data_IF_484229106873
#
_entry.id   IF_484229106873
#
_cell.length_a   1.000
_cell.length_b   1.000
_cell.length_c   1.000
_cell.angle_alpha   90.00
_cell.angle_beta   90.00
_cell.angle_gamma   90.00
#
_symmetry.space_group_name_H-M   'P 1'
#
loop_
_entity.id
_entity.type
_entity.pdbx_description
1 polymer ?
#
# COMPACT_ATOMS: atom_id res chain seq x y z
N UNK A 1 24.88 -0.36 -16.34
CA UNK A 1 25.30 0.78 -16.29
C UNK A 1 23.87 1.87 -15.94
N UNK A 2 23.65 1.81 -14.70
CA UNK A 2 22.74 2.87 -14.08
C UNK A 2 22.30 3.95 -14.84
N UNK A 3 21.19 4.43 -15.53
CA UNK A 3 20.92 5.85 -16.31
C UNK A 3 21.38 6.94 -15.15
N UNK A 4 21.48 7.82 -15.11
CA UNK A 4 21.93 9.01 -14.15
C UNK A 4 20.62 9.31 -13.59
N UNK A 5 19.29 9.19 -13.92
CA UNK A 5 18.27 9.51 -13.84
C UNK A 5 17.74 8.52 -12.47
N UNK A 6 17.63 7.29 -12.78
CA UNK A 6 18.00 5.96 -11.75
C UNK A 6 18.72 6.17 -10.73
N UNK A 7 20.29 6.40 -11.17
CA UNK A 7 20.82 6.77 -9.64
C UNK A 7 20.70 7.58 -8.96
N UNK A 8 19.64 8.59 -9.03
CA UNK A 8 19.34 9.70 -8.13
C UNK A 8 18.05 9.24 -7.39
N UNK A 9 17.34 8.09 -8.38
CA UNK A 9 16.18 7.54 -7.42
C UNK A 9 16.15 6.51 -6.42
N UNK A 10 17.10 5.90 -6.54
CA UNK A 10 17.90 4.81 -5.56
C UNK A 10 18.83 5.42 -4.33
N UNK A 11 19.44 6.36 -4.71
CA UNK A 11 19.65 7.27 -3.86
C UNK A 11 18.74 8.10 -2.56
N UNK A 12 17.65 8.73 -3.57
CA UNK A 12 16.78 9.74 -3.32
C UNK A 12 15.90 8.71 -2.03
N UNK A 13 15.68 7.59 -2.13
CA UNK A 13 15.08 6.17 -1.50
C UNK A 13 15.45 5.83 -0.44
N UNK A 14 17.09 5.74 -0.44
CA UNK A 14 17.94 5.51 0.76
C UNK A 14 18.10 6.26 1.40
N UNK A 15 17.86 7.73 1.29
CA UNK A 15 18.00 8.46 2.11
C UNK A 15 16.85 8.68 2.99
N UNK A 16 15.53 8.12 2.04
CA UNK A 16 14.27 9.06 2.70
C UNK A 16 14.16 7.48 4.28
N UNK A 17 14.65 6.19 3.43
CA UNK A 17 14.97 4.94 4.54
C UNK A 17 15.47 5.13 5.78
N UNK A 18 17.07 5.25 5.44
CA UNK A 18 17.70 5.90 6.56
C UNK A 18 17.31 7.06 7.22
N UNK A 19 16.70 7.99 6.80
CA UNK A 19 16.26 8.96 7.68
C UNK A 19 15.28 8.80 8.59
N UNK A 20 14.36 8.32 7.96
CA UNK A 20 13.11 6.92 8.79
C UNK A 20 14.00 6.52 10.13
N UNK A 21 15.08 5.02 9.91
CA UNK A 21 15.20 4.58 11.03
C UNK A 21 16.05 5.70 11.62
N UNK A 22 16.91 6.43 11.56
CA UNK A 22 17.71 7.54 12.40
C UNK A 22 16.73 8.72 12.79
N UNK A 23 15.80 8.73 12.58
CA UNK A 23 14.48 9.57 12.95
C UNK A 23 14.29 8.87 14.69
N UNK A 24 14.07 7.59 14.34
CA UNK A 24 13.43 6.71 14.98
C UNK A 24 14.26 6.59 16.42
N UNK A 25 15.93 5.84 16.19
CA UNK A 25 16.94 5.65 16.74
C UNK A 25 16.97 7.23 17.73
N UNK A 26 16.78 8.11 17.31
CA UNK A 26 17.02 9.71 17.79
C UNK A 26 16.02 9.78 18.65
N UNK A 27 14.94 9.00 18.87
CA UNK A 27 13.56 9.85 19.52
C UNK A 27 13.18 8.65 20.50
N UNK A 28 13.72 7.28 20.57
CA UNK A 28 13.43 6.77 21.85
C UNK A 28 15.09 6.06 22.20
N UNK A 29 16.01 6.32 21.39
CA UNK A 29 17.61 6.13 21.70
C UNK A 29 17.81 4.45 21.54
N UNK A 30 18.91 4.16 20.94
CA UNK A 30 19.12 3.00 20.26
C UNK A 30 18.86 1.70 21.20
N UNK A 31 19.19 1.47 22.33
CA UNK A 31 19.34 0.73 23.45
C UNK A 31 17.58 -0.09 23.09
N UNK A 32 16.65 1.30 23.65
CA UNK A 32 15.28 1.03 23.12
C UNK A 32 14.27 0.66 21.58
N UNK A 33 15.02 1.48 20.57
CA UNK A 33 14.73 0.74 19.66
C UNK A 33 15.56 -0.57 19.09
N UNK A 34 15.86 -0.41 19.52
CA UNK A 34 16.42 -2.21 19.42
C UNK A 34 15.95 -3.18 20.33
N UNK A 35 15.83 -2.85 21.35
CA UNK A 35 14.58 -3.79 22.14
C UNK A 35 13.34 -4.23 21.77
N UNK A 36 12.75 -3.08 21.31
CA UNK A 36 11.44 -3.20 20.47
C UNK A 36 11.31 -3.51 19.36
N UNK A 37 12.15 -3.43 18.46
CA UNK A 37 12.59 -4.12 16.73
C UNK A 37 12.86 -5.41 16.64
N UNK A 38 13.18 -5.92 18.09
CA UNK A 38 13.45 -7.75 18.32
C UNK A 38 11.80 -7.58 18.57
N UNK A 39 11.12 -7.76 19.38
CA UNK A 39 9.84 -7.31 20.22
C UNK A 39 9.01 -7.70 18.68
N UNK A 40 9.38 -7.02 17.66
CA UNK A 40 8.42 -6.52 16.42
C UNK A 40 8.86 -8.14 15.51
N UNK A 41 9.83 -8.26 16.11
CA UNK A 41 9.74 -9.23 14.68
C UNK A 41 9.49 -10.82 15.45
N UNK A 42 9.60 -11.06 17.06
CA UNK A 42 8.50 -12.28 17.69
C UNK A 42 7.21 -12.11 17.95
N UNK A 43 6.54 -11.08 17.27
CA UNK A 43 5.24 -10.51 17.60
C UNK A 43 4.14 -11.39 16.04
N UNK A 44 2.87 -11.35 16.80
CA UNK A 44 2.18 -11.51 15.74
C UNK A 44 1.82 -10.43 15.19
N UNK A 45 1.10 -10.30 13.92
CA UNK A 45 1.18 -9.28 12.51
C UNK A 45 -0.25 -8.77 12.06
N UNK A 46 -1.31 -9.55 12.67
CA UNK A 46 -2.32 -9.57 11.89
C UNK A 46 -3.02 -8.10 11.65
N UNK A 47 -3.80 -7.79 10.62
CA UNK A 47 -4.37 -6.57 10.00
C UNK A 47 -4.56 -5.82 11.11
N UNK A 48 -4.05 -4.41 11.23
CA UNK A 48 -4.30 -3.39 12.38
C UNK A 48 -3.62 -3.88 13.34
N UNK A 49 -1.99 -4.15 13.23
CA UNK A 49 -0.99 -4.40 14.58
C UNK A 49 -0.34 -3.16 14.71
N UNK A 50 -0.78 -2.33 15.42
CA UNK A 50 0.17 -0.77 14.96
C UNK A 50 1.87 -1.06 15.49
N UNK A 51 2.60 -1.13 15.36
CA UNK A 51 3.88 -1.57 16.46
C UNK A 51 4.32 -0.34 16.98
N UNK A 52 3.95 0.89 16.54
CA UNK A 52 4.04 2.27 17.21
C UNK A 52 3.21 1.81 18.85
N UNK A 53 2.81 0.97 19.31
CA UNK A 53 1.93 0.50 20.48
C UNK A 53 3.41 -0.22 21.51
N UNK A 54 4.01 -0.77 20.77
CA UNK A 54 5.24 -1.41 21.19
C UNK A 54 6.25 -0.48 21.46
N UNK A 55 6.94 0.36 20.58
CA UNK A 55 7.70 1.22 20.49
C UNK A 55 8.01 2.53 19.27
N UNK A 56 8.34 3.52 19.24
CA UNK A 56 8.16 4.25 17.94
C UNK A 56 9.62 4.18 17.33
N UNK A 57 10.35 3.97 18.31
CA UNK A 57 11.89 3.97 17.39
C UNK A 57 11.82 2.55 16.63
N UNK A 58 11.70 1.66 17.76
CA UNK A 58 11.87 0.24 16.80
C UNK A 58 10.62 0.19 15.53
N UNK A 59 9.26 0.80 15.72
CA UNK A 59 8.49 1.01 14.45
C UNK A 59 9.05 1.61 13.39
N UNK A 60 10.03 2.38 13.40
CA UNK A 60 10.11 2.91 12.56
C UNK A 60 12.17 2.53 11.82
N UNK A 61 12.52 1.69 12.37
CA UNK A 61 13.34 1.14 12.49
C UNK A 61 13.07 -0.05 11.54
N UNK A 62 12.03 -0.95 12.19
CA UNK A 62 11.45 -1.99 10.92
C UNK A 62 10.85 -1.88 10.01
N UNK A 63 10.00 -0.61 9.98
CA UNK A 63 9.79 0.16 9.09
C UNK A 63 10.65 0.49 7.86
N UNK A 64 11.71 1.14 8.07
CA UNK A 64 13.05 1.37 7.12
C UNK A 64 14.12 0.05 6.72
N UNK A 65 13.63 -0.88 7.53
CA UNK A 65 14.38 -1.77 7.17
C UNK A 65 13.18 -2.98 5.93
N UNK A 66 12.48 -3.07 6.24
CA UNK A 66 11.05 -3.35 5.48
C UNK A 66 11.29 -3.16 4.36
N UNK A 67 11.32 -1.78 4.14
CA UNK A 67 11.35 -0.44 2.46
C UNK A 67 12.78 -0.87 1.89
N UNK A 68 14.01 -1.29 3.00
CA UNK A 68 15.53 -1.64 2.51
C UNK A 68 15.66 -2.95 1.55
N UNK A 69 14.87 -3.65 2.57
CA UNK A 69 14.38 -4.98 1.62
C UNK A 69 13.51 -5.03 0.30
N UNK A 70 12.76 -3.72 0.06
CA UNK A 70 11.97 -4.07 -1.23
C UNK A 70 12.89 -3.29 -2.28
N UNK A 71 13.67 -1.92 -1.57
CA UNK A 71 14.71 -1.24 -2.21
C UNK A 71 15.93 -2.23 -3.15
N UNK A 72 16.58 -3.45 -2.44
CA UNK A 72 17.07 -4.26 -2.57
C UNK A 72 16.58 -5.55 -3.42
N UNK A 73 15.30 -5.63 -3.39
CA UNK A 73 14.98 -6.91 -4.29
C UNK A 73 14.70 -5.90 -5.78
N UNK A 74 14.12 -4.77 -6.21
CA UNK A 74 14.47 -4.03 -7.18
C UNK A 74 15.94 -3.86 -7.66
N UNK A 75 16.98 -3.67 -7.06
CA UNK A 75 18.26 -3.52 -7.55
C UNK A 75 18.67 -5.06 -7.96
N UNK A 76 18.42 -6.37 -6.75
CA UNK A 76 19.04 -7.10 -7.39
C UNK A 76 18.08 -7.92 -8.16
N UNK A 77 17.08 -7.69 -8.78
CA UNK A 77 16.42 -8.35 -9.66
C UNK A 77 16.36 -7.73 -10.84
N UNK A 78 17.41 -6.34 -11.19
CA UNK A 78 17.87 -5.71 -12.25
C UNK A 78 16.31 -4.97 -12.74
N UNK A 79 15.76 -4.57 -11.75
CA UNK A 79 14.26 -3.54 -12.74
C UNK A 79 14.67 -2.42 -12.54
N UNK A 80 14.16 -1.60 -13.10
CA UNK A 80 14.38 -0.24 -13.52
C UNK A 80 13.13 0.24 -12.02
N UNK A 81 14.09 0.95 -11.49
CA UNK A 81 13.21 2.18 -10.24
C UNK A 81 12.41 3.09 -11.39
N UNK A 82 11.25 2.68 -11.15
CA UNK A 82 10.04 3.35 -12.17
C UNK A 82 8.58 3.59 -11.25
N UNK A 83 7.91 4.32 -11.40
CA UNK A 83 6.37 4.71 -10.16
C UNK A 83 5.94 3.33 -9.74
N UNK A 84 6.02 2.41 -10.50
CA UNK A 84 5.40 0.79 -9.99
C UNK A 84 6.10 0.39 -8.44
N UNK A 85 7.02 0.34 -8.47
CA UNK A 85 8.49 -0.06 -8.29
C UNK A 85 8.94 0.48 -6.84
N UNK A 86 8.73 2.02 -7.12
CA UNK A 86 8.74 3.26 -6.59
C UNK A 86 7.70 2.77 -4.87
N UNK A 87 6.12 2.79 -5.82
CA UNK A 87 4.88 2.69 -5.19
C UNK A 87 5.00 1.52 -4.27
N UNK A 88 5.61 0.37 -4.95
CA UNK A 88 6.10 -0.88 -4.06
C UNK A 88 6.96 -0.48 -2.66
N UNK A 89 8.02 0.21 -2.97
CA UNK A 89 8.36 0.41 -1.73
C UNK A 89 8.05 1.27 -1.38
N UNK A 90 7.52 2.62 -0.80
CA UNK A 90 6.58 3.46 0.05
C UNK A 90 5.61 2.92 0.41
N UNK A 91 5.07 1.53 0.13
CA UNK A 91 3.53 0.78 0.37
C UNK A 91 4.53 -0.18 1.53
N UNK A 92 5.49 -0.90 1.33
CA UNK A 92 5.93 -2.02 2.14
C UNK A 92 6.65 -1.07 3.43
N UNK A 93 7.19 -0.13 3.25
CA UNK A 93 7.95 0.45 4.13
C UNK A 93 6.71 1.25 4.96
N UNK A 94 5.29 1.91 4.36
CA UNK A 94 4.09 2.24 5.28
C UNK A 94 4.06 0.74 6.39
N UNK A 95 3.69 -0.09 5.36
CA UNK A 95 3.08 -1.24 5.89
C UNK A 95 4.26 -1.83 7.36
N UNK A 96 5.23 -1.42 6.89
CA UNK A 96 6.75 -1.91 8.18
C UNK A 96 6.41 -0.69 9.23
N UNK A 97 5.72 0.07 9.45
CA UNK A 97 4.88 0.27 10.74
C UNK A 97 3.93 -0.73 11.48
N UNK A 98 2.92 -1.12 10.85
CA UNK A 98 1.88 -2.50 11.37
C UNK A 98 1.59 -3.67 10.32
N UNK A 99 2.12 -4.72 10.82
CA UNK A 99 2.25 -5.99 10.09
C UNK A 99 2.68 -6.29 9.61
N UNK A 100 3.87 -5.60 8.92
CA UNK A 100 5.31 -6.33 7.59
C UNK A 100 6.43 -6.49 8.39
N UNK A 101 7.40 -7.45 8.51
CA UNK A 101 8.22 -7.32 9.55
C UNK A 101 9.20 -8.19 8.40
N UNK A 102 10.18 -8.03 8.42
CA UNK A 102 11.62 -8.85 7.72
C UNK A 102 11.62 -10.44 7.36
N UNK A 103 11.32 -10.54 8.79
CA UNK A 103 10.62 -12.10 9.10
C UNK A 103 9.66 -12.64 8.52
N UNK A 104 8.23 -11.91 8.38
CA UNK A 104 7.34 -12.31 7.46
C UNK A 104 7.23 -12.13 5.91
N UNK A 105 8.13 -11.08 5.35
CA UNK A 105 8.40 -10.63 4.01
C UNK A 105 8.92 -11.66 3.51
N UNK A 106 10.39 -12.25 4.10
CA UNK A 106 11.24 -12.58 2.89
C UNK A 106 10.64 -14.07 2.72
N UNK A 107 9.95 -15.14 3.40
CA UNK A 107 9.06 -16.35 2.83
C UNK A 107 8.62 -15.82 1.58
N UNK A 108 7.42 -14.80 1.77
CA UNK A 108 6.36 -14.79 0.58
C UNK A 108 8.08 -14.32 -0.58
N UNK A 109 8.65 -13.09 -0.40
CA UNK A 109 9.23 -13.11 -1.54
C UNK A 109 10.30 -14.66 -1.98
N UNK A 110 10.48 -14.84 -1.50
CA UNK A 110 11.01 -16.26 -1.56
C UNK A 110 10.18 -17.51 -2.22
N UNK A 111 9.06 -17.54 -2.02
CA UNK A 111 7.99 -18.54 -2.85
C UNK A 111 7.83 -17.62 -4.54
N UNK A 112 7.72 -16.41 -4.81
CA UNK A 112 7.43 -15.80 -5.90
C UNK A 112 8.75 -15.91 -6.33
N UNK A 113 9.95 -15.63 -5.95
CA UNK A 113 11.06 -15.89 -6.81
C UNK A 113 11.18 -17.60 -7.52
N UNK A 114 10.75 -18.82 -6.77
CA UNK A 114 10.60 -20.17 -6.78
C UNK A 114 9.72 -20.73 -8.32
N UNK A 115 8.97 -19.45 -7.87
CA UNK A 115 7.89 -19.25 -8.64
C UNK A 115 8.08 -19.09 -10.18
N UNK A 116 8.62 -17.19 -10.19
CA UNK A 116 9.35 -17.34 -11.51
C UNK A 116 10.49 -18.45 -11.93
N UNK A 117 11.35 -19.08 -11.59
CA UNK A 117 12.18 -20.13 -11.78
C UNK A 117 11.40 -21.15 -12.39
N UNK A 118 10.24 -21.29 -12.21
CA UNK A 118 9.70 -22.57 -12.64
C UNK A 118 9.06 -22.17 -13.56
N UNK A 119 8.08 -20.80 -13.76
CA UNK A 119 7.86 -20.35 -15.13
C UNK A 119 8.55 -19.81 -16.04
N UNK A 120 10.07 -20.05 -16.06
CA UNK A 120 11.04 -19.60 -17.06
C UNK A 120 11.13 -17.91 -17.36
N UNK A 121 11.29 -17.56 -16.11
CA UNK A 121 10.55 -16.14 -16.10
C UNK A 121 12.06 -15.68 -15.40
N UNK A 122 12.54 -14.42 -15.34
CA UNK A 122 13.67 -13.65 -14.23
C UNK A 122 12.47 -13.23 -13.14
N UNK A 123 13.35 -12.86 -12.31
CA UNK A 123 13.13 -12.36 -11.00
C UNK A 123 12.62 -11.18 -10.81
N UNK A 124 12.76 -10.29 -11.81
CA UNK A 124 12.52 -8.96 -12.27
C UNK A 124 10.82 -8.75 -12.71
N UNK A 125 10.75 -10.05 -13.59
CA UNK A 125 9.63 -10.29 -14.39
C UNK A 125 8.00 -10.07 -12.66
N UNK A 126 8.57 -10.66 -11.86
CA UNK A 126 7.81 -10.87 -10.32
C UNK A 126 7.91 -10.00 -9.63
N UNK A 127 9.07 -8.71 -9.85
CA UNK A 127 8.95 -8.21 -9.06
C UNK A 127 8.44 -7.55 -7.57
N UNK A 128 7.18 -7.14 -8.64
CA UNK A 128 6.37 -6.56 -7.84
C UNK A 128 5.56 -7.40 -7.67
N UNK A 129 5.24 -8.73 -7.92
CA UNK A 129 4.32 -9.19 -7.50
C UNK A 129 5.14 -9.71 -5.56
N UNK A 130 6.13 -10.10 -6.01
CA UNK A 130 7.01 -9.90 -4.92
C UNK A 130 6.87 -8.78 -3.53
N UNK A 131 7.19 -7.26 -4.08
CA UNK A 131 6.65 -6.68 -3.20
C UNK A 131 6.07 -6.34 -2.71
N UNK A 132 4.50 -6.60 -3.44
CA UNK A 132 3.25 -6.29 -2.61
C UNK A 132 2.50 -8.04 -2.43
N UNK A 133 2.87 -8.57 -2.71
CA UNK A 133 2.98 -10.07 -2.29
C UNK A 133 3.01 -10.56 -0.47
N UNK A 134 3.85 -9.97 -0.02
CA UNK A 134 4.05 -8.87 1.21
C UNK A 134 2.86 -8.90 2.31
N UNK A 135 1.98 -8.61 1.48
CA UNK A 135 1.11 -8.16 2.16
C UNK A 135 -0.03 -9.97 2.71
N UNK A 136 0.30 -10.76 2.40
CA UNK A 136 0.47 -12.11 2.99
C UNK A 136 1.50 -12.31 4.01
N UNK A 137 1.66 -11.27 4.81
CA UNK A 137 3.26 -11.26 5.81
C UNK A 137 2.64 -12.12 7.15
N UNK A 138 1.24 -11.61 7.41
CA UNK A 138 0.70 -11.65 8.60
C UNK A 138 0.06 -13.37 8.51
N UNK A 139 -0.13 -14.08 7.16
CA UNK A 139 -0.09 -15.61 7.45
C UNK A 139 1.18 -16.29 8.16
N UNK A 140 2.12 -15.82 7.88
CA UNK A 140 3.49 -16.03 7.87
C UNK A 140 3.14 -16.47 9.66
N UNK A 141 3.13 -15.00 10.39
CA UNK A 141 3.51 -14.76 11.81
C UNK A 141 2.50 -15.11 12.42
N UNK A 142 1.34 -15.30 12.12
CA UNK A 142 -0.31 -15.98 12.78
C UNK A 142 0.22 -17.45 12.63
N UNK A 143 0.69 -18.00 11.93
CA UNK A 143 1.18 -19.73 11.70
C UNK A 143 2.03 -19.48 12.79
N UNK A 144 3.51 -18.78 12.80
CA UNK A 144 4.30 -19.10 13.68
C UNK A 144 3.71 -18.65 15.57
N UNK A 145 3.26 -18.04 15.44
CA UNK A 145 3.12 -17.13 17.31
C UNK A 145 1.81 -17.15 17.75
N UNK A 146 0.59 -17.60 16.63
CA UNK A 146 -1.34 -17.56 16.72
C UNK A 146 -1.43 -18.59 16.92
N UNK A 147 -1.07 -19.69 16.07
CA UNK A 147 -2.24 -20.71 16.36
C UNK A 147 -1.80 -21.93 17.60
N UNK A 148 -0.97 -21.65 18.19
CA UNK A 148 -0.59 -22.15 19.56
C UNK A 148 0.20 -23.12 19.85
N UNK A 149 0.18 -23.82 18.38
CA UNK A 149 1.77 -24.80 18.23
C UNK A 149 3.19 -24.37 18.70
N UNK A 150 4.02 -25.58 19.19
CA UNK A 150 5.27 -25.58 19.95
C UNK A 150 6.19 -24.47 18.69
N UNK A 151 7.16 -23.52 19.17
CA UNK A 151 7.76 -23.12 18.50
C UNK A 151 8.72 -23.67 16.95
N UNK A 152 9.43 -24.99 17.33
CA UNK A 152 10.17 -25.86 16.77
C UNK A 152 9.07 -26.09 15.68
N UNK A 153 8.07 -26.36 15.98
CA UNK A 153 7.06 -26.58 14.86
C UNK A 153 6.24 -25.72 13.68
N UNK A 154 5.81 -24.56 14.57
CA UNK A 154 5.02 -23.75 14.58
C UNK A 154 6.14 -22.57 13.24
N UNK A 155 7.49 -22.28 13.84
CA UNK A 155 8.43 -21.49 13.02
C UNK A 155 8.27 -22.31 11.56
N UNK A 156 9.28 -23.35 11.16
CA UNK A 156 9.30 -24.10 9.92
C UNK A 156 8.17 -24.23 9.17
N UNK A 157 6.85 -24.12 9.82
CA UNK A 157 5.48 -24.38 9.35
C UNK A 157 5.06 -22.53 8.89
N UNK A 158 5.48 -22.08 9.75
CA UNK A 158 5.02 -20.55 9.11
C UNK A 158 5.94 -19.68 7.53
N UNK A 159 7.09 -20.39 7.79
CA UNK A 159 7.94 -20.42 6.40
C UNK A 159 7.54 -20.81 5.71
N UNK A 160 7.04 -22.41 5.68
CA UNK A 160 6.51 -22.98 4.72
C UNK A 160 5.42 -22.21 3.91
N UNK A 161 4.69 -22.22 4.89
CA UNK A 161 3.24 -21.39 4.65
C UNK A 161 3.48 -20.14 3.56
N UNK A 162 4.05 -19.10 4.15
CA UNK A 162 4.71 -17.70 3.41
C UNK A 162 5.57 -18.68 1.95
N UNK A 163 6.18 -19.38 1.92
CA UNK A 163 6.74 -19.22 0.60
C UNK A 163 5.44 -20.59 -0.33
N UNK A 164 4.58 -20.88 0.02
CA UNK A 164 3.42 -21.56 -0.52
C UNK A 164 2.54 -20.37 -1.31
N UNK A 165 2.13 -19.18 -0.45
CA UNK A 165 1.31 -18.73 -0.45
C UNK A 165 2.13 -17.35 -1.81
N UNK A 166 3.61 -17.22 -1.58
CA UNK A 166 4.58 -16.65 -2.10
C UNK A 166 4.19 -17.82 -4.01
N UNK A 167 4.57 -18.63 -3.85
CA UNK A 167 4.91 -19.47 -5.18
C UNK A 167 3.81 -19.32 -5.93
N UNK A 168 2.49 -19.61 -5.50
CA UNK A 168 1.02 -19.49 -6.23
C UNK A 168 0.54 -18.20 -6.51
N UNK A 169 0.29 -16.86 -5.90
CA UNK A 169 0.68 -15.18 -5.92
C UNK A 169 1.11 -14.97 -7.65
N UNK A 170 1.79 -15.45 -8.20
CA UNK A 170 1.63 -14.71 -10.04
C UNK A 170 0.37 -15.55 -10.95
N UNK A 171 0.61 -16.98 -10.44
CA UNK A 171 -0.53 -17.54 -11.24
C UNK A 171 -1.87 -16.96 -11.12
N UNK A 172 -2.57 -16.41 -9.92
CA UNK A 172 -3.80 -15.60 -9.26
C UNK A 172 -3.44 -14.42 -10.14
N UNK A 173 -2.72 -13.71 -9.78
CA UNK A 173 -2.18 -11.79 -10.30
C UNK A 173 -2.93 -11.69 -11.48
N UNK A 174 -2.38 -12.40 -12.10
CA UNK A 174 -3.31 -11.98 -13.69
C UNK A 174 -4.45 -12.45 -13.81
N UNK A 175 -5.30 -13.64 -13.21
CA UNK A 175 -6.80 -13.51 -13.78
C UNK A 175 -7.61 -12.39 -12.33
N UNK A 176 -6.79 -12.02 -11.44
CA UNK A 176 -7.46 -10.88 -10.65
C UNK A 176 -7.45 -9.48 -11.24
N UNK A 177 -6.44 -9.27 -12.26
CA UNK A 177 -5.95 -8.16 -12.58
C UNK A 177 -7.37 -7.67 -14.07
N UNK A 178 -7.64 -9.03 -14.80
CA UNK A 178 -8.75 -9.24 -15.49
C UNK A 178 -9.95 -8.77 -14.78
N UNK A 179 -10.41 -8.80 -13.37
CA UNK A 179 -11.76 -8.90 -13.35
C UNK A 179 -11.94 -7.38 -12.89
N UNK A 180 -11.18 -6.75 -12.31
CA UNK A 180 -11.15 -5.20 -11.73
C UNK A 180 -10.72 -4.10 -13.12
N UNK A 181 -9.72 -4.94 -14.62
CA UNK A 181 -9.47 -4.04 -15.87
C UNK A 181 -8.67 -3.20 -14.98
N UNK A 182 -7.58 -3.08 -14.36
CA UNK A 182 -6.61 -1.76 -13.78
C UNK A 182 -6.76 -1.04 -13.19
N UNK A 183 -8.33 -0.79 -13.07
CA UNK A 183 -9.43 0.50 -12.18
C UNK A 183 -8.69 0.02 -10.77
N UNK A 184 -8.63 -1.18 -10.24
CA UNK A 184 -7.73 -0.81 -8.65
C UNK A 184 -6.24 -0.73 -8.87
N UNK A 185 -5.76 0.20 -8.12
CA UNK A 185 -4.19 0.10 -8.18
C UNK A 185 -3.46 -1.02 -7.19
N UNK A 186 -4.11 -1.02 -6.04
CA UNK A 186 -3.70 -2.13 -5.27
C UNK A 186 -4.06 -3.70 -5.81
N UNK A 187 -3.41 -3.86 -7.09
CA UNK A 187 -4.33 -5.27 -7.40
C UNK A 187 -3.72 -6.37 -7.16
N UNK A 188 -2.43 -6.13 -6.59
CA UNK A 188 -2.14 -7.77 -5.66
C UNK A 188 -2.40 -7.54 -4.35
N UNK A 189 -3.15 -6.38 -4.06
CA UNK A 189 -3.69 -6.62 -3.05
C UNK A 189 -5.03 -7.33 -3.23
N UNK A 190 -5.53 -6.73 -3.82
CA UNK A 190 -6.60 -8.08 -4.46
C UNK A 190 -6.20 -9.59 -4.38
N UNK A 191 -5.37 -9.87 -5.18
CA UNK A 191 -4.97 -11.28 -5.20
C UNK A 191 -4.48 -11.73 -3.46
N UNK A 192 -3.95 -10.96 -3.15
CA UNK A 192 -3.93 -11.33 -1.30
C UNK A 192 -4.68 -11.84 -0.54
N UNK A 193 -5.78 -10.73 -1.43
CA UNK A 193 -6.92 -10.93 -0.21
C UNK A 193 -7.69 -11.99 -0.88
N UNK A 194 -7.88 -12.66 -1.91
CA UNK A 194 -8.46 -13.82 -2.26
C UNK A 194 -7.83 -14.84 -2.12
N UNK A 195 -5.96 -15.19 -2.07
CA UNK A 195 -5.94 -16.21 -1.43
C UNK A 195 -5.92 -16.52 0.25
N UNK A 196 -5.80 -14.70 0.86
CA UNK A 196 -6.20 -15.31 1.93
C UNK A 196 -7.58 -15.72 2.57
N UNK A 197 -8.54 -15.67 1.72
CA UNK A 197 -9.63 -16.18 2.01
C UNK A 197 -9.25 -17.76 2.09
N UNK A 198 -8.69 -18.07 1.18
CA UNK A 198 -9.14 -19.56 1.48
C UNK A 198 -7.91 -20.08 2.07
N UNK A 199 -6.80 -18.90 2.84
CA UNK A 199 -6.05 -19.18 3.77
C UNK A 199 -7.10 -19.55 5.46
N UNK A 200 -7.87 -18.19 5.65
CA UNK A 200 -8.43 -17.86 6.56
C UNK A 200 -9.38 -18.98 6.20
N UNK A 201 -10.05 -19.72 5.58
CA UNK A 201 -11.15 -20.73 5.95
C UNK A 201 -10.40 -21.78 5.98
N UNK A 202 -9.37 -22.45 5.23
CA UNK A 202 -8.60 -23.57 5.58
C UNK A 202 -8.16 -23.60 7.41
N UNK A 203 -7.80 -22.44 7.94
CA UNK A 203 -7.33 -22.16 9.33
C UNK A 203 -8.82 -22.43 10.20
N UNK A 204 -10.01 -21.61 9.61
CA UNK A 204 -10.97 -22.09 10.69
C UNK A 204 -11.71 -23.37 10.34
N UNK A 205 -11.16 -24.21 9.42
CA UNK A 205 -11.88 -25.59 9.37
C UNK A 205 -10.89 -26.39 10.36
N UNK A 206 -10.14 -26.11 10.85
CA UNK A 206 -9.16 -26.40 11.36
C UNK A 206 -9.15 -25.80 12.91
N UNK A 207 -10.53 -25.51 12.89
CA UNK A 207 -10.27 -24.47 14.22
C UNK A 207 -9.13 -23.68 14.70
N UNK A 208 -8.76 -23.38 13.92
CA UNK A 208 -6.90 -22.36 14.37
C UNK A 208 -7.00 -20.94 13.87
N UNK A 209 -8.01 -20.30 14.00
CA UNK A 209 -8.70 -19.17 13.31
C UNK A 209 -8.85 -18.36 14.45
N UNK A 210 -9.09 -17.43 15.21
CA UNK A 210 -9.00 -16.38 16.21
C UNK A 210 -9.83 -15.08 15.27
N UNK A 211 -10.83 -14.64 16.03
CA UNK A 211 -11.48 -13.36 15.52
C UNK A 211 -10.03 -12.35 15.66
N UNK A 212 -10.10 -11.19 14.93
CA UNK A 212 -8.76 -10.37 14.40
C UNK A 212 -8.88 -8.86 15.57
N UNK A 213 -7.63 -9.28 15.90
CA UNK A 213 -7.27 -8.37 17.35
C UNK A 213 -6.72 -7.23 16.54
N UNK A 214 -7.59 -5.92 17.44
CA UNK A 214 -7.03 -4.56 16.52
C UNK A 214 -5.86 -3.43 17.92
N UNK A 215 -4.67 -3.54 16.93
CA UNK A 215 -3.75 -3.04 18.37
C UNK A 215 -3.72 -1.55 17.59
N UNK A 216 -4.38 -0.10 18.34
CA UNK A 216 -4.43 1.20 17.63
C UNK A 216 -3.25 1.64 18.95
N UNK A 217 -2.40 2.27 18.80
CA UNK A 217 -1.69 3.51 19.05
C UNK A 217 -2.50 5.01 19.29
N UNK A 218 -2.59 5.85 19.98
CA UNK A 218 -3.64 6.59 20.20
C UNK A 218 -2.85 7.87 21.15
N UNK A 219 -1.54 7.49 21.42
CA UNK A 219 -0.55 8.69 22.02
C UNK A 219 0.02 9.33 20.76
N UNK A 220 -0.42 10.61 20.73
CA UNK A 220 0.32 11.65 19.84
C UNK A 220 2.36 12.25 20.55
N UNK A 221 3.31 11.28 19.01
CA UNK A 221 4.06 11.69 19.49
C UNK A 221 4.50 12.42 18.08
N UNK A 222 5.15 13.62 18.48
CA UNK A 222 5.91 14.61 17.92
C UNK A 222 6.90 13.77 16.29
N UNK A 223 7.27 12.98 16.79
CA UNK A 223 8.20 12.30 15.11
C UNK A 223 7.27 11.47 14.51
N UNK A 224 6.53 11.26 14.74
CA UNK A 224 5.39 10.33 14.21
C UNK A 224 4.75 11.70 13.08
N UNK A 225 4.04 12.83 14.04
CA UNK A 225 3.41 13.52 13.78
C UNK A 225 4.18 14.67 12.24
N UNK A 226 5.80 14.95 12.18
CA UNK A 226 6.08 15.48 11.79
C UNK A 226 7.23 14.75 10.60
N UNK A 227 7.04 13.17 10.83
CA UNK A 227 7.64 12.15 9.30
C UNK A 227 6.92 12.52 8.13
N UNK A 228 5.86 12.59 7.76
CA UNK A 228 5.04 13.13 6.55
C UNK A 228 5.10 14.37 6.03
N UNK A 229 5.29 15.00 6.48
CA UNK A 229 5.39 16.71 5.98
C UNK A 229 7.32 16.80 5.98
N UNK A 230 7.86 16.12 6.81
CA UNK A 230 9.35 16.04 5.86
C UNK A 230 9.48 15.05 5.01
N UNK A 231 9.10 14.36 4.62
CA UNK A 231 9.01 13.34 3.29
C UNK A 231 8.52 13.48 2.38
N UNK A 232 7.24 14.79 2.25
CA UNK A 232 6.51 15.61 1.75
C UNK A 232 7.43 16.75 1.01
N UNK A 233 7.86 17.55 1.70
CA UNK A 233 8.48 18.65 1.88
C UNK A 233 10.08 18.36 0.79
N UNK A 234 10.83 17.21 1.37
CA UNK A 234 12.08 16.37 0.61
C UNK A 234 11.31 15.89 -0.91
N UNK A 235 10.02 15.33 -1.33
CA UNK A 235 9.85 15.13 -1.72
C UNK A 235 9.60 16.02 -3.26
N UNK A 236 8.75 17.18 -2.56
CA UNK A 236 8.34 18.19 -3.78
C UNK A 236 10.07 19.27 -4.05
N UNK A 237 10.88 18.64 -2.95
CA UNK A 237 12.22 19.46 -3.10
C UNK A 237 12.89 18.71 -4.19
N UNK A 238 12.73 17.45 -4.29
CA UNK A 238 13.53 16.69 -5.21
C UNK A 238 12.97 16.97 -6.87
N UNK A 239 11.60 16.92 -6.71
CA UNK A 239 10.79 17.25 -8.00
C UNK A 239 10.93 18.61 -8.66
N UNK A 240 11.44 19.41 -7.91
CA UNK A 240 11.65 20.82 -8.10
C UNK A 240 13.26 20.97 -8.89
N UNK A 241 14.05 20.28 -8.41
CA UNK A 241 15.32 20.42 -9.04
C UNK A 241 15.92 19.19 -9.24
N UNK A 242 15.03 18.08 -9.74
CA UNK A 242 15.50 17.03 -10.76
C UNK A 242 14.45 16.13 -11.80
N UNK A 243 14.52 16.29 -12.47
CA UNK A 243 15.89 17.09 -13.80
C UNK A 243 15.16 19.00 -13.64
N UNK A 244 16.40 19.53 -13.58
CA UNK A 244 15.90 20.77 -13.97
C UNK A 244 15.29 21.36 -15.16
N UNK A 245 14.04 21.46 -15.43
CA UNK A 245 13.02 21.94 -16.00
C UNK A 245 12.80 23.69 -16.31
N UNK A 246 13.20 24.32 -15.20
CA UNK A 246 12.32 25.16 -15.08
C UNK A 246 10.81 25.11 -14.30
N UNK A 247 10.71 26.64 -13.52
CA UNK A 247 9.33 26.34 -13.02
C UNK A 247 8.15 26.05 -14.08
N UNK A 248 8.14 26.90 -15.57
CA UNK A 248 7.06 26.55 -16.09
C UNK A 248 6.25 25.35 -16.78
N UNK A 249 7.58 24.27 -17.29
CA UNK A 249 7.69 23.36 -17.34
C UNK A 249 6.80 22.28 -16.12
N UNK A 250 7.98 22.54 -14.98
CA UNK A 250 7.42 21.50 -14.20
C UNK A 250 6.25 21.54 -13.99
N UNK A 251 5.22 23.18 -13.60
CA UNK A 251 3.77 23.46 -13.55
C UNK A 251 2.87 22.68 -14.54
N UNK A 252 3.12 22.84 -15.98
CA UNK A 252 2.55 22.14 -17.14
C UNK A 252 2.72 20.36 -16.71
N UNK A 253 3.46 20.11 -16.61
CA UNK A 253 3.60 18.55 -16.53
C UNK A 253 2.50 18.10 -15.08
N UNK A 254 2.94 19.01 -14.06
CA UNK A 254 1.96 18.95 -12.87
C UNK A 254 0.78 18.53 -13.30
N UNK A 255 0.28 19.92 -13.76
CA UNK A 255 -1.05 19.66 -14.45
C UNK A 255 -1.36 18.63 -15.62
N UNK A 256 -0.43 18.12 -16.32
CA UNK A 256 -0.78 17.26 -17.37
C UNK A 256 -1.05 15.70 -16.10
N UNK A 257 -0.13 15.54 -15.28
CA UNK A 257 -0.29 14.46 -14.47
C UNK A 257 -1.75 14.50 -13.99
N UNK A 258 -2.20 15.17 -13.32
CA UNK A 258 -3.51 15.46 -12.85
C UNK A 258 -4.70 15.13 -14.00
N UNK A 259 -4.68 15.04 -15.12
CA UNK A 259 -5.45 14.46 -16.39
C UNK A 259 -5.17 13.85 -16.58
N UNK A 260 -4.82 12.59 -15.86
CA UNK A 260 -4.37 11.22 -16.58
C UNK A 260 -5.21 10.51 -15.54
N UNK A 261 -6.08 9.61 -16.40
CA UNK A 261 -6.73 8.67 -15.93
C UNK A 261 -6.43 7.75 -14.50
N UNK A 262 -4.72 6.67 -14.38
CA UNK A 262 -4.53 6.42 -13.71
C UNK A 262 -4.14 5.18 -13.99
N UNK A 263 -5.28 4.40 -14.75
CA UNK A 263 -5.52 3.09 -14.86
C UNK A 263 -4.23 2.35 -15.41
N UNK A 264 -4.30 1.51 -14.83
CA UNK A 264 -3.13 0.25 -14.38
C UNK A 264 -2.86 0.13 -15.77
N UNK A 265 -1.78 0.03 -16.46
CA UNK A 265 -0.65 1.00 -15.86
C UNK A 265 0.03 1.95 -16.14
N UNK A 266 -0.24 2.97 -15.12
CA UNK A 266 0.32 4.45 -15.60
C UNK A 266 1.24 4.57 -14.83
N UNK A 267 2.46 4.66 -15.21
CA UNK A 267 3.75 5.38 -14.68
C UNK A 267 3.98 6.94 -15.16
N UNK A 268 4.00 7.51 -13.86
CA UNK A 268 4.33 9.09 -13.89
C UNK A 268 5.51 9.03 -14.27
N UNK A 269 6.75 8.77 -13.85
CA UNK A 269 7.97 8.56 -14.46
C UNK A 269 8.15 8.86 -16.03
N UNK A 270 6.77 8.46 -16.84
CA UNK A 270 7.58 8.01 -18.03
C UNK A 270 6.32 8.42 -18.82
N UNK A 271 5.77 9.68 -18.22
CA UNK A 271 4.67 10.15 -18.85
C UNK A 271 4.95 11.78 -18.91
N UNK A 272 5.65 11.92 -17.93
CA UNK A 272 6.41 13.51 -18.30
C UNK A 272 7.89 13.39 -18.01
N UNK A 273 8.34 14.49 -18.58
CA UNK A 273 10.33 14.52 -18.74
C UNK A 273 10.77 14.96 -17.27
N UNK A 274 9.76 15.91 -16.50
CA UNK A 274 10.14 16.70 -15.46
C UNK A 274 10.19 15.89 -13.99
N UNK A 275 10.56 16.67 -12.85
CA UNK A 275 10.14 15.57 -11.80
C UNK A 275 9.07 16.39 -10.77
N UNK A 276 8.21 16.80 -12.19
CA UNK A 276 6.29 16.40 -11.54
C UNK A 276 5.95 15.52 -10.68
N UNK A 277 6.72 14.04 -10.89
CA UNK A 277 5.85 12.97 -10.27
C UNK A 277 6.19 13.08 -8.76
N UNK A 278 7.53 13.24 -8.68
CA UNK A 278 8.28 13.58 -6.83
C UNK A 278 7.06 14.46 -6.71
N UNK A 279 7.07 15.33 -7.51
CA UNK A 279 6.13 16.63 -6.51
C UNK A 279 4.79 16.30 -6.37
N UNK A 280 4.40 15.55 -7.36
CA UNK A 280 3.01 14.87 -6.86
C UNK A 280 2.99 13.85 -5.83
N UNK A 281 3.88 13.37 -5.29
CA UNK A 281 3.74 12.44 -4.65
C UNK A 281 3.83 12.89 -3.02
N UNK A 282 4.69 14.42 -3.17
CA UNK A 282 4.82 15.19 -1.71
C UNK A 282 3.87 15.90 -1.12
N UNK A 283 2.89 16.96 -2.96
CA UNK A 283 1.28 17.41 -2.62
C UNK A 283 0.14 16.15 -1.81
N UNK A 284 0.41 14.76 -2.58
CA UNK A 284 -0.91 14.20 -1.94
C UNK A 284 -0.06 13.73 -0.65
N UNK A 285 1.22 13.48 -0.23
CA UNK A 285 1.45 13.28 1.53
C UNK A 285 0.76 14.57 2.36
N UNK A 286 1.23 15.71 1.83
CA UNK A 286 1.15 17.02 2.50
C UNK A 286 -0.86 16.80 2.66
N UNK A 287 -1.37 16.69 1.62
CA UNK A 287 -2.72 16.48 1.69
C UNK A 287 -3.37 15.67 2.94
N UNK A 288 -2.59 14.55 2.21
CA UNK A 288 -3.26 13.41 3.37
C UNK A 288 -2.76 13.37 4.97
N UNK A 289 -1.99 13.98 4.83
CA UNK A 289 -1.15 14.71 6.40
C UNK A 289 -2.07 15.52 7.24
N UNK A 290 -3.05 16.54 5.98
CA UNK A 290 -3.59 17.41 6.59
C UNK A 290 -4.64 16.99 6.46
N UNK A 291 -5.91 16.52 6.01
CA UNK A 291 -6.59 15.45 6.35
C UNK A 291 -6.95 14.64 7.57
N UNK A 292 -5.68 14.29 8.15
CA UNK A 292 -5.62 13.51 8.86
C UNK A 292 -5.54 14.26 10.56
N UNK A 293 -4.81 15.53 10.42
CA UNK A 293 -4.63 16.69 11.16
C UNK A 293 -6.49 17.57 11.71
N UNK A 294 -7.03 17.52 10.57
CA UNK A 294 -7.98 18.11 10.35
C UNK A 294 -9.41 17.53 11.29
N UNK A 295 -9.72 16.11 10.92
CA UNK A 295 -10.27 14.93 11.28
C UNK A 295 -10.00 14.53 12.19
N UNK A 296 -8.36 15.21 13.59
CA UNK A 296 -8.13 14.51 14.50
C UNK A 296 -7.95 13.12 15.03
N UNK A 297 -7.44 12.82 13.63
CA UNK A 297 -7.47 11.35 13.79
C UNK A 297 -5.57 10.94 14.34
N UNK A 298 -5.27 10.22 15.24
CA UNK A 298 -3.88 9.74 15.44
C UNK A 298 -2.87 9.51 14.35
N UNK A 299 -1.54 10.58 14.67
CA UNK A 299 -0.76 9.21 13.47
C UNK A 299 0.08 7.99 14.06
N UNK A 300 0.01 7.56 13.46
CA UNK A 300 0.64 6.29 14.27
C UNK A 300 0.45 5.31 12.76
N UNK A 301 1.23 3.92 13.18
CA UNK A 301 1.86 3.52 12.39
C UNK A 301 1.22 2.41 11.52
N UNK A 302 -0.37 2.60 11.14
CA UNK A 302 -1.65 1.93 9.99
C UNK A 302 -1.76 3.42 9.42
N UNK A 303 -1.92 4.70 10.00
CA UNK A 303 -2.22 5.79 9.41
C UNK A 303 -0.72 6.63 8.36
N UNK A 304 0.59 6.71 9.13
CA UNK A 304 1.14 6.39 8.22
C UNK A 304 1.31 5.39 7.21
N UNK A 305 1.25 4.45 7.26
CA UNK A 305 1.33 3.62 6.23
C UNK A 305 0.17 3.61 5.20
N UNK A 306 -0.76 4.17 5.35
CA UNK A 306 -1.89 4.77 4.42
C UNK A 306 -1.27 5.68 4.34
N UNK A 307 -0.61 7.28 4.49
CA UNK A 307 -0.61 7.88 4.00
C UNK A 307 0.86 7.53 3.00
N UNK A 308 1.68 6.97 3.37
CA UNK A 308 2.67 6.56 2.41
C UNK A 308 2.97 5.86 1.41
N UNK A 309 1.26 4.89 1.03
CA UNK A 309 0.98 4.11 0.06
C UNK A 309 0.58 5.27 -0.96
N UNK A 310 -0.31 6.17 -0.35
CA UNK A 310 -1.09 7.18 -1.14
C UNK A 310 -0.16 8.30 -1.65
N UNK A 311 1.07 8.50 -0.97
CA UNK A 311 2.73 9.32 -1.27
C UNK A 311 3.38 8.10 -2.75
N UNK A 312 3.32 6.86 -2.48
CA UNK A 312 4.20 5.63 -3.54
C UNK A 312 3.09 5.81 -4.85
N UNK A 313 1.96 5.68 -4.38
CA UNK A 313 0.83 5.62 -5.63
C UNK A 313 0.89 6.81 -6.31
N UNK A 314 1.72 8.02 -6.06
CA UNK A 314 1.62 9.10 -6.42
C UNK A 314 2.92 9.41 -7.89
N UNK A 315 3.52 8.39 -7.69
CA UNK A 315 4.11 7.87 -9.06
C UNK A 315 3.36 7.46 -9.57
N UNK A 316 2.30 6.44 -9.34
CA UNK A 316 2.01 5.33 -10.29
C UNK A 316 0.23 5.27 -9.95
N UNK A 317 0.25 5.90 -11.06
CA UNK A 317 -1.88 6.33 -11.34
C UNK A 317 -2.62 7.15 -10.08
N UNK A 318 -1.75 7.75 -9.21
CA UNK A 318 -2.72 8.88 -8.00
C UNK A 318 -1.97 10.16 -8.52
N UNK A 319 -3.36 11.23 -8.48
CA UNK A 319 -3.28 12.67 -8.35
C UNK A 319 -4.02 13.20 -7.61
N UNK A 320 -4.30 14.54 -7.13
CA UNK A 320 -5.21 15.08 -6.52
C UNK A 320 -6.97 15.04 -7.11
N UNK A 321 -6.52 15.68 -8.48
CA UNK A 321 -7.49 15.60 -9.00
C UNK A 321 -8.38 13.77 -9.14
N UNK A 322 -8.19 12.82 -8.89
CA UNK A 322 -8.59 11.57 -8.79
C UNK A 322 -8.55 10.66 -7.62
N UNK A 323 -8.12 11.08 -6.82
CA UNK A 323 -8.14 10.69 -5.56
C UNK A 323 -9.09 11.27 -4.34
N UNK A 324 -9.50 12.97 -4.10
CA UNK A 324 -10.41 13.25 -3.78
C UNK A 324 -11.78 12.78 -3.89
N UNK A 325 -12.30 12.60 -5.14
CA UNK A 325 -13.78 12.02 -5.69
C UNK A 325 -13.94 10.49 -4.95
N UNK A 326 -12.80 9.74 -4.55
CA UNK A 326 -13.49 8.71 -4.24
C UNK A 326 -13.26 8.82 -2.73
N UNK A 327 -11.96 9.65 -1.85
CA UNK A 327 -12.52 9.80 -0.41
C UNK A 327 -13.71 10.41 -0.32
N UNK A 328 -14.21 11.19 -0.74
CA UNK A 328 -15.67 12.02 -0.47
C UNK A 328 -16.37 11.18 -0.54
N UNK A 329 -16.92 10.38 -1.54
CA UNK A 329 -17.45 8.91 -1.33
C UNK A 329 -17.68 8.45 0.07
N UNK A 330 -16.14 8.08 0.77
CA UNK A 330 -15.96 7.08 1.83
C UNK A 330 -16.55 7.56 2.66
N UNK A 331 -16.17 9.32 2.98
CA UNK A 331 -16.53 10.71 3.96
C UNK A 331 -18.35 10.96 3.81
N UNK A 332 -19.03 10.25 3.05
CA UNK A 332 -20.07 10.21 2.57
C UNK A 332 -21.00 9.20 3.15
N UNK A 333 -20.32 8.17 2.84
CA UNK A 333 -20.60 6.43 3.47
C UNK A 333 -20.64 6.97 5.40
N UNK A 334 -19.65 7.08 5.74
CA UNK A 334 -19.51 7.49 6.88
C UNK A 334 -20.42 8.69 7.33
N UNK A 335 -20.90 9.49 7.24
CA UNK A 335 -21.92 10.50 7.61
C UNK A 335 -23.39 9.55 7.71
N UNK A 336 -23.30 8.97 6.52
CA UNK A 336 -25.07 8.36 5.98
C UNK A 336 -25.25 6.99 6.95
N UNK A 337 -23.98 6.32 6.85
CA UNK A 337 -24.03 5.62 8.18
C UNK A 337 -23.59 5.58 9.65
N UNK A 338 -23.78 7.00 10.19
CA UNK A 338 -23.25 7.33 11.61
C UNK A 338 -22.02 6.45 11.97
N UNK A 339 -20.92 6.34 11.27
CA UNK A 339 -19.57 5.77 12.07
C UNK A 339 -18.77 7.18 12.32
N UNK A 340 -17.84 7.01 13.48
CA UNK A 340 -16.82 7.63 13.21
C UNK A 340 -15.93 7.67 12.66
N UNK A 341 -15.37 8.54 11.81
CA UNK A 341 -14.13 8.94 10.74
C UNK A 341 -13.13 8.89 11.57
N UNK A 342 -12.94 9.02 12.73
CA UNK A 342 -11.16 8.74 13.10
C UNK A 342 -11.05 7.47 13.72
N UNK A 343 -12.13 5.97 14.11
CA UNK A 343 -12.01 4.87 14.37
C UNK A 343 -11.60 4.29 12.95
N UNK A 344 -10.41 3.04 13.36
CA UNK A 344 -9.19 2.92 12.46
C UNK A 344 -9.65 1.83 11.09
N UNK A 345 -11.36 1.46 11.18
CA UNK A 345 -11.35 0.98 9.65
C UNK A 345 -12.07 2.19 9.01
N UNK A 346 -12.54 3.01 9.55
CA UNK A 346 -12.90 4.51 8.23
C UNK A 346 -11.94 5.38 8.06
N UNK A 347 -11.36 5.31 8.76
CA UNK A 347 -9.54 5.89 8.85
C UNK A 347 -8.93 5.75 7.73
N UNK A 348 -8.71 4.15 7.69
CA UNK A 348 -7.85 3.55 6.80
C UNK A 348 -8.74 3.16 5.50
N UNK A 349 -10.06 3.17 5.69
CA UNK A 349 -10.64 3.28 4.25
C UNK A 349 -10.21 4.44 3.72
N UNK A 350 -10.64 5.98 4.13
CA UNK A 350 -10.22 7.11 3.68
C UNK A 350 -8.96 7.06 2.72
N UNK A 351 -7.91 6.56 3.42
CA UNK A 351 -6.47 6.56 3.44
C UNK A 351 -6.53 5.94 1.94
N UNK A 352 -6.79 4.17 1.77
CA UNK A 352 -6.67 3.49 1.29
C UNK A 352 -7.77 3.11 0.25
N UNK A 353 -8.73 3.99 0.06
CA UNK A 353 -9.81 3.90 -0.93
C UNK A 353 -9.27 4.52 -2.27
N UNK A 354 -8.01 5.73 -2.01
CA UNK A 354 -7.27 6.07 -3.42
C UNK A 354 -6.89 4.84 -4.69
N UNK A 355 -7.10 3.54 -4.11
CA UNK A 355 -6.64 2.70 -4.96
C UNK A 355 -7.89 2.29 -6.47
N UNK A 356 -9.11 3.20 -5.59
CA UNK A 356 -10.01 3.23 -6.64
C UNK A 356 -10.17 4.70 -7.86
N UNK A 357 -9.17 5.67 -7.27
CA UNK A 357 -8.75 6.98 -7.89
C UNK A 357 -8.73 6.68 -9.47
N UNK A 358 -8.23 5.32 -10.05
CA UNK A 358 -8.57 5.32 -11.38
C UNK A 358 -10.05 5.38 -12.12
N UNK A 359 -11.11 5.24 -11.42
CA UNK A 359 -12.44 5.18 -11.50
C UNK A 359 -13.13 6.58 -11.46
N UNK A 360 -12.46 7.66 -10.95
CA UNK A 360 -12.46 9.25 -10.48
C UNK A 360 -11.96 9.68 -11.92
N UNK A 361 -10.89 9.55 -12.37
CA UNK A 361 -9.72 9.39 -13.65
C UNK A 361 -10.58 9.29 -14.53
N UNK A 362 -11.20 8.28 -14.70
CA UNK A 362 -11.93 7.68 -16.04
C UNK A 362 -13.47 8.28 -15.93
N UNK A 363 -14.00 8.20 -15.14
CA UNK A 363 -15.66 8.06 -15.41
C UNK A 363 -16.02 9.52 -14.21
N UNK A 364 -15.39 10.42 -13.93
CA UNK A 364 -15.42 11.42 -13.81
C UNK A 364 -16.19 11.81 -12.10
N UNK A 365 -16.28 12.43 -11.26
CA UNK A 365 -16.26 12.84 -9.96
C UNK A 365 -17.66 11.95 -9.42
N UNK A 366 -18.66 11.65 -10.12
CA UNK A 366 -19.96 11.04 -9.61
C UNK A 366 -19.75 8.90 -9.58
N UNK A 367 -18.64 8.71 -10.54
CA UNK A 367 -18.38 7.26 -10.63
C UNK A 367 -17.38 7.39 -9.23
N UNK A 368 -16.80 7.92 -9.07
CA UNK A 368 -14.90 7.95 -7.98
C UNK A 368 -16.20 7.95 -6.73
N UNK A 369 -17.40 9.09 -6.47
CA UNK A 369 -17.85 9.46 -5.32
C UNK A 369 -18.51 7.96 -4.81
N UNK A 370 -19.39 7.47 -5.98
CA UNK A 370 -19.83 6.04 -5.66
C UNK A 370 -19.26 4.95 -5.41
N UNK A 371 -17.84 4.99 -5.86
CA UNK A 371 -17.13 3.77 -6.02
C UNK A 371 -16.67 3.97 -3.98
N UNK A 372 -15.99 5.25 -3.77
CA UNK A 372 -15.69 5.48 -2.33
C UNK A 372 -16.80 5.14 -1.37
N UNK A 373 -17.83 5.45 -1.46
CA UNK A 373 -18.93 5.22 -0.80
C UNK A 373 -19.08 3.54 -0.72
N UNK A 374 -19.61 2.73 -2.01
CA UNK A 374 -19.49 1.54 -1.67
C UNK A 374 -18.07 0.91 -0.84
N UNK A 375 -17.00 1.08 -1.28
CA UNK A 375 -15.81 0.57 -0.64
C UNK A 375 -15.61 0.61 0.65
N UNK A 376 -16.64 1.34 1.52
CA UNK A 376 -16.51 1.94 3.16
C UNK A 376 -17.02 0.09 4.23
N UNK A 377 -18.32 -0.06 3.21
CA UNK A 377 -18.76 -1.38 3.90
C UNK A 377 -18.49 -2.13 3.18
N UNK A 378 -18.11 -2.40 2.09
CA UNK A 378 -17.09 -3.61 1.43
C UNK A 378 -15.64 -3.58 2.23
N UNK A 379 -14.96 -2.65 2.70
CA UNK A 379 -13.82 -3.02 3.29
C UNK A 379 -13.89 -3.19 4.73
N UNK A 380 -15.03 -2.96 5.25
CA UNK A 380 -15.21 -3.93 7.04
C UNK A 380 -15.84 -5.34 6.62
N UNK A 381 -16.29 -5.62 6.09
CA UNK A 381 -16.73 -6.75 5.34
C UNK A 381 -15.55 -7.94 5.26
N UNK A 382 -14.84 -7.41 4.12
CA UNK A 382 -13.56 -8.00 3.33
C UNK A 382 -12.80 -8.55 4.74
N UNK A 383 -12.25 -7.61 5.67
CA UNK A 383 -11.49 -7.84 6.47
C UNK A 383 -11.93 -9.35 7.77
N UNK A 384 -13.12 -9.43 7.69
CA UNK A 384 -13.42 -10.55 8.51
C UNK A 384 -13.31 -11.67 7.73
N UNK A 385 -13.44 -11.52 6.23
CA UNK A 385 -13.39 -13.04 5.34
C UNK A 385 -12.00 -13.46 5.28
N UNK A 386 -11.10 -12.88 5.20
CA UNK A 386 -9.66 -13.48 5.40
C UNK A 386 -9.33 -13.21 6.44
N UNK A 387 -9.71 -13.08 7.81
CA UNK A 387 -9.19 -12.84 9.00
C UNK A 387 -8.27 -12.14 9.42
N UNK A 388 -7.69 -11.02 8.94
CA UNK A 388 -6.98 -10.46 8.81
C UNK A 388 -5.35 -10.67 8.26
N UNK A 389 -5.48 -11.69 7.73
CA UNK A 389 -4.57 -12.13 6.99
C UNK A 389 -3.48 -11.14 5.94
N UNK A 390 -4.37 -11.11 5.66
CA UNK A 390 -4.10 -10.14 4.12
C UNK A 390 -4.17 -8.14 4.64
N UNK A 391 -2.88 -7.84 4.34
CA UNK A 391 -2.39 -6.16 5.57
C UNK A 391 -2.97 -5.19 4.14
N UNK A 392 -3.23 -5.79 2.76
CA UNK A 392 -4.02 -5.15 2.04
C UNK A 392 -5.26 -5.12 1.49
N UNK A 393 -6.32 -5.27 2.66
CA UNK A 393 -7.49 -5.66 2.81
C UNK A 393 -8.11 -4.80 1.66
N UNK A 394 -7.92 -3.48 1.97
CA UNK A 394 -8.55 -2.01 0.83
C UNK A 394 -8.56 -2.76 -0.83
N UNK A 395 -7.05 -2.99 -1.20
CA UNK A 395 -6.95 -3.61 -2.72
C UNK A 395 -7.57 -4.57 -2.80
N UNK A 396 -8.18 -5.56 -1.51
CA UNK A 396 -9.03 -6.61 -2.07
C UNK A 396 -10.53 -5.80 -1.70
N UNK A 397 -10.98 -5.67 -1.33
CA UNK A 397 -12.02 -4.75 -1.32
C UNK A 397 -12.79 -3.52 -2.17
N UNK A 398 -10.85 -2.92 -3.10
CA UNK A 398 -10.73 -2.41 -4.02
C UNK A 398 -11.37 -2.71 -5.53
N UNK A 399 -10.54 -4.02 -5.01
CA UNK A 399 -10.81 -4.81 -6.66
C UNK A 399 -12.35 -5.42 -6.44
N UNK A 400 -13.28 -5.78 -5.60
CA UNK A 400 -14.35 -6.22 -5.51
C UNK A 400 -15.21 -5.03 -5.96
N UNK A 401 -15.22 -4.20 -5.38
CA UNK A 401 -15.60 -2.69 -6.03
C UNK A 401 -15.93 -1.88 -7.27
N UNK A 402 -14.35 -1.94 -7.84
CA UNK A 402 -13.89 -1.76 -8.68
C UNK A 402 -14.43 -3.07 -9.74
N UNK A 403 -14.47 -4.03 -9.39
CA UNK A 403 -15.11 -4.80 -10.81
C UNK A 403 -16.30 -5.19 -10.84
N UNK A 404 -17.44 -4.88 -9.48
CA UNK A 404 -19.00 -4.32 -9.64
C UNK A 404 -19.14 -2.74 -10.58
N UNK A 405 -18.89 -2.08 -10.18
CA UNK A 405 -18.28 -0.46 -10.45
C UNK A 405 -18.11 -0.60 -12.29
N UNK A 406 -17.59 -1.05 -12.73
CA UNK A 406 -16.62 -1.21 -14.20
C UNK A 406 -17.56 -1.79 -14.39
N UNK A 407 -18.40 -3.33 -14.23
CA UNK A 407 -19.19 -4.26 -15.07
C UNK A 407 -20.56 -3.27 -15.26
N UNK A 408 -20.97 -2.33 -14.21
CA UNK A 408 -22.14 -1.64 -14.66
C UNK A 408 -22.00 -0.64 -15.50
N UNK A 409 -20.80 0.03 -15.52
CA UNK A 409 -20.50 1.23 -16.20
C UNK A 409 -20.27 1.05 -17.63
N UNK A 410 -19.69 -0.06 -18.05
CA UNK A 410 -19.34 -0.55 -19.40
C UNK A 410 -20.58 -1.31 -19.46
N UNK A 411 -21.58 -1.76 -18.99
CA UNK A 411 -22.97 -2.33 -19.97
C UNK A 411 -23.38 -0.89 -20.04
N UNK A 412 -23.62 -0.38 -19.09
CA UNK A 412 -24.49 1.47 -19.29
C UNK A 412 -23.39 2.11 -20.76
N UNK A 413 -22.45 2.38 -20.69
CA UNK A 413 -22.06 2.74 -21.99
C UNK A 413 -22.18 2.20 -23.28
N UNK A 414 -22.06 0.46 -23.16
CA UNK A 414 -22.57 -0.11 -24.64
C UNK A 414 -24.11 -0.26 -24.96
N UNK A 415 -24.52 -0.14 -23.95
CA UNK A 415 -26.01 -0.06 -24.40
C UNK A 415 -27.14 0.94 -24.59
N UNK A 416 -26.51 2.39 -24.45
CA UNK A 416 -26.44 3.23 -24.84
C UNK A 416 -26.53 3.76 -26.42
N UNK A 417 -27.58 3.98 -26.89
CA UNK A 417 -27.71 4.26 -28.28
C UNK A 417 -26.90 5.74 -28.17
N UNK A 418 -26.50 6.44 -29.60
CA UNK A 418 -25.66 7.02 -29.62
C UNK A 418 -26.04 8.54 -29.66
N UNK A 419 -27.46 8.54 -29.68
CA UNK A 419 -27.86 9.87 -29.82
C UNK A 419 -28.49 10.59 -28.64
N UNK A 420 -27.90 10.39 -27.26
CA UNK A 420 -27.56 10.63 -26.30
C UNK A 420 -26.65 11.59 -25.54
N UNK A 421 -25.80 11.46 -26.95
CA UNK A 421 -24.27 12.12 -26.68
C UNK A 421 -24.01 13.80 -26.88
N UNK A 422 -25.42 14.18 -27.78
CA UNK A 422 -25.43 15.77 -27.82
C UNK A 422 -26.42 16.61 -27.02
N UNK A 423 -26.56 16.08 -25.93
CA UNK A 423 -26.95 17.33 -24.73
C UNK A 423 -26.40 17.59 -23.51
#
# INVERSE_FOLDING_TARGET
MVEKSERIRYVSLAIILVLTALAGILSDGPATSFGDFLTIQSSGARLIQDFTAIGIGGAMVNAALVGLLGLGVVYFSSVTLAGPTIAGIFTILGFGFFGKTPLNCIPIMAGVWASARFAGKTMGSYSLIALFGTALGPLVTYIMFEIGLPLPFSIPLGILGGFVAGAILPAVAGSMLQLHQGYNLYNIGFTCGFLGLFASSALRAADSMEDISIVWNTTSHGTLVFLIPAISAALCFLGAVSPPVGAKRLYLDIRKLQTLSGRLPTDYFDAVDSGAPWFNMGLLGFCSALFIAVVGAPFNGPVLGGILTVIGFGAFGKSLRNCWPVVLGVCLAVVVFGKDITSPGPILAVLFVTTLAPIAGEFGILAGVAAGFIHLFMVESTAAWHGGLDLYNNGFAGGLTATLVIAILHWYRTNRTKEDFKS
#
